data_IF_283802312352
#
_entry.id   IF_283802312352
#
_cell.length_a   1.000
_cell.length_b   1.000
_cell.length_c   1.000
_cell.angle_alpha   90.00
_cell.angle_beta   90.00
_cell.angle_gamma   90.00
#
_symmetry.space_group_name_H-M   'P 1'
#
loop_
_entity.id
_entity.type
_entity.pdbx_description
1 polymer ?
#
# COMPACT_ATOMS: atom_id res chain seq x y z
N UNK A 1 5.26 3.36 20.22
CA UNK A 1 5.14 3.46 18.77
C UNK A 1 6.27 4.14 18.41
N UNK A 2 7.62 3.70 18.42
CA UNK A 2 8.92 3.81 17.90
C UNK A 2 9.18 4.04 16.37
N UNK A 3 9.47 5.03 15.88
CA UNK A 3 9.70 4.64 14.28
C UNK A 3 10.98 4.67 13.57
N UNK A 4 11.34 4.42 13.21
CA UNK A 4 12.91 4.46 11.89
C UNK A 4 12.99 5.59 11.04
N UNK A 5 14.02 6.69 11.27
CA UNK A 5 13.75 7.72 10.15
C UNK A 5 14.95 7.65 9.22
N UNK A 6 14.84 7.84 8.03
CA UNK A 6 15.46 7.98 6.87
C UNK A 6 15.18 9.58 6.90
N UNK A 7 16.08 10.55 6.79
CA UNK A 7 15.92 11.79 6.63
C UNK A 7 17.16 12.17 5.72
N UNK A 8 16.73 13.83 5.00
CA UNK A 8 17.92 14.47 3.93
C UNK A 8 18.39 15.13 4.65
N UNK A 9 19.67 14.92 4.41
CA UNK A 9 21.09 15.56 5.16
C UNK A 9 20.89 16.96 3.94
N UNK A 10 20.37 17.90 4.75
CA UNK A 10 20.35 19.35 3.56
C UNK A 10 21.88 19.93 3.44
N UNK A 11 23.14 19.62 4.19
CA UNK A 11 24.35 20.00 4.47
C UNK A 11 25.31 18.71 2.98
N UNK A 12 24.66 17.38 3.05
CA UNK A 12 25.65 16.44 2.34
C UNK A 12 24.87 16.01 1.04
N UNK A 13 23.64 16.75 0.95
CA UNK A 13 22.65 16.76 0.05
C UNK A 13 22.61 15.07 -0.48
N UNK A 14 22.41 14.24 1.12
CA UNK A 14 22.62 12.46 0.87
C UNK A 14 21.41 12.14 2.05
N UNK A 15 20.66 11.00 1.97
CA UNK A 15 20.31 10.58 2.82
C UNK A 15 20.49 9.66 3.63
N UNK A 16 20.28 9.77 5.17
CA UNK A 16 20.41 8.85 5.84
C UNK A 16 19.78 8.03 6.75
N UNK A 17 19.89 7.36 8.15
CA UNK A 17 19.03 6.97 8.56
C UNK A 17 19.52 7.40 10.49
N UNK A 18 18.26 8.07 10.99
CA UNK A 18 18.67 7.81 12.25
C UNK A 18 19.49 7.25 13.26
N UNK A 19 20.55 7.67 14.44
CA UNK A 19 20.86 6.26 14.72
C UNK A 19 20.18 5.37 15.41
N UNK A 20 18.54 5.91 16.17
CA UNK A 20 17.83 5.61 16.98
C UNK A 20 16.73 5.83 16.62
N UNK A 21 15.69 4.56 16.87
CA UNK A 21 13.96 4.71 16.50
C UNK A 21 13.67 5.64 17.67
N UNK A 22 12.95 6.71 17.13
CA UNK A 22 11.86 8.05 17.32
C UNK A 22 10.60 7.29 18.17
N UNK A 23 10.73 7.75 18.81
CA UNK A 23 9.53 7.36 19.45
C UNK A 23 8.20 8.99 19.55
N UNK A 24 7.15 8.41 18.71
CA UNK A 24 6.25 9.71 17.77
C UNK A 24 5.15 10.04 18.86
N UNK A 25 4.42 9.22 20.52
CA UNK A 25 4.21 9.84 21.43
C UNK A 25 4.49 10.52 21.86
N UNK A 26 5.72 10.85 22.31
CA UNK A 26 6.80 11.54 22.73
C UNK A 26 6.75 13.52 22.24
N UNK A 27 5.56 14.10 23.08
CA UNK A 27 5.15 15.73 22.77
C UNK A 27 6.07 16.76 22.77
N UNK A 28 7.76 16.56 22.79
CA UNK A 28 8.48 16.97 22.91
C UNK A 28 9.31 16.76 21.50
N UNK A 29 8.29 16.25 20.14
CA UNK A 29 9.40 15.59 19.07
C UNK A 29 9.42 16.90 18.01
N UNK A 30 11.27 16.99 18.12
CA UNK A 30 11.53 17.31 16.34
C UNK A 30 11.24 16.71 15.16
N UNK A 31 10.28 16.77 14.27
CA UNK A 31 10.75 15.65 13.22
C UNK A 31 11.93 16.36 11.99
N UNK A 32 12.74 16.06 11.21
CA UNK A 32 13.11 16.23 10.79
C UNK A 32 12.72 17.10 9.48
N UNK A 33 12.79 18.16 8.73
CA UNK A 33 11.86 18.49 7.77
C UNK A 33 11.36 17.65 6.45
N UNK A 34 12.65 16.88 5.80
CA UNK A 34 12.55 15.95 4.53
C UNK A 34 12.87 14.52 5.31
N UNK A 35 12.17 13.92 5.43
CA UNK A 35 11.89 12.24 6.20
C UNK A 35 11.30 11.23 5.77
N UNK A 36 11.31 10.07 5.70
CA UNK A 36 10.54 9.03 6.21
C UNK A 36 10.67 8.81 6.95
N UNK A 37 9.17 8.43 7.67
CA UNK A 37 9.28 7.10 9.32
C UNK A 37 8.82 5.96 8.92
N UNK A 38 9.57 5.01 9.20
CA UNK A 38 8.90 3.96 9.32
C UNK A 38 8.08 3.44 10.62
N UNK A 39 6.94 3.00 10.63
CA UNK A 39 6.58 2.27 12.04
C UNK A 39 5.75 0.91 11.62
N UNK A 40 6.71 -0.19 11.97
CA UNK A 40 6.32 -1.52 11.88
C UNK A 40 5.44 -1.98 13.03
N UNK A 41 5.11 -1.63 13.91
CA UNK A 41 3.53 -1.74 14.92
C UNK A 41 2.39 -1.80 14.30
N UNK A 42 1.98 -2.05 13.72
CA UNK A 42 0.58 -1.93 12.90
C UNK A 42 -0.31 -2.20 14.32
N UNK A 43 -0.08 -3.96 14.59
CA UNK A 43 -0.97 -3.98 16.18
C UNK A 43 -1.75 -3.15 16.68
N UNK A 44 -0.45 -2.83 17.33
CA UNK A 44 -0.84 -1.28 18.50
C UNK A 44 -1.29 0.10 17.58
N UNK A 45 -1.35 0.05 16.45
CA UNK A 45 -1.91 1.43 15.91
C UNK A 45 -3.43 0.92 15.34
N UNK A 46 -3.63 -0.38 15.58
CA UNK A 46 -4.99 -0.97 14.96
C UNK A 46 -5.65 -1.15 15.82
N UNK A 47 -5.00 -1.40 17.40
CA UNK A 47 -5.86 -1.87 18.50
C UNK A 47 -6.69 -3.52 18.57
N UNK A 48 -5.82 -4.53 17.90
CA UNK A 48 -6.49 -5.52 17.18
C UNK A 48 -5.26 -6.51 18.63
N UNK A 49 -5.01 -5.99 19.49
CA UNK A 49 -3.89 -7.21 20.38
C UNK A 49 -5.34 -7.33 21.20
N UNK A 50 -5.44 -8.60 21.54
CA UNK A 50 -6.31 -8.89 22.47
C UNK A 50 -5.28 -9.09 24.12
N UNK A 51 -6.03 -8.26 25.43
CA UNK A 51 -7.18 -7.64 25.41
C UNK A 51 -7.01 -6.18 26.61
N UNK A 52 -8.28 -5.85 26.98
CA UNK A 52 -9.25 -5.70 27.23
C UNK A 52 -9.86 -4.34 26.50
N UNK A 53 -10.97 -3.29 26.47
CA UNK A 53 -11.49 -2.74 25.95
C UNK A 53 -10.96 -1.11 26.40
N UNK A 54 -9.77 -1.07 27.50
CA UNK A 54 -9.23 0.29 27.78
C UNK A 54 -8.32 -0.03 27.28
N UNK A 55 -7.63 -0.43 26.28
CA UNK A 55 -6.50 -0.35 25.46
C UNK A 55 -7.17 -0.12 24.01
N UNK A 56 -8.41 -0.01 23.53
CA UNK A 56 -8.84 0.38 22.63
C UNK A 56 -9.35 1.96 22.32
N UNK A 57 -9.13 2.36 23.05
CA UNK A 57 -9.29 3.65 23.19
C UNK A 57 -7.74 4.22 23.30
N UNK A 58 -7.04 3.70 24.10
CA UNK A 58 -5.60 4.19 23.87
C UNK A 58 -5.09 3.71 22.56
N UNK A 59 -5.63 3.01 21.36
CA UNK A 59 -4.99 2.94 20.41
C UNK A 59 -5.45 3.75 19.30
N UNK A 60 -6.93 4.55 19.12
CA UNK A 60 -7.29 5.67 18.86
C UNK A 60 -7.04 6.98 19.29
N UNK A 61 -6.43 7.53 20.96
CA UNK A 61 -5.55 8.03 20.97
C UNK A 61 -4.08 8.41 20.87
N UNK A 62 -3.24 7.05 20.51
CA UNK A 62 -2.19 6.86 20.09
C UNK A 62 -1.74 7.57 18.64
N UNK A 63 -3.11 6.79 17.91
CA UNK A 63 -3.15 6.88 16.59
C UNK A 63 -3.41 8.81 16.60
N UNK A 64 -4.08 9.39 16.92
CA UNK A 64 -4.78 10.62 17.29
C UNK A 64 -2.99 11.46 17.01
N UNK A 65 -2.68 11.07 18.25
CA UNK A 65 -1.04 12.21 18.93
C UNK A 65 -0.24 11.86 17.12
N UNK A 66 0.01 10.32 17.01
CA UNK A 66 1.08 10.28 15.72
C UNK A 66 0.62 10.92 14.70
N UNK A 67 -0.78 11.24 14.48
CA UNK A 67 -1.00 11.51 12.82
C UNK A 67 -1.43 13.54 12.99
N UNK A 68 -1.18 13.83 14.57
CA UNK A 68 -1.22 15.35 14.57
C UNK A 68 -0.17 15.74 14.15
N UNK A 69 1.29 14.87 14.53
CA UNK A 69 2.30 15.72 13.87
C UNK A 69 2.20 15.43 12.04
N UNK A 70 1.12 15.17 11.25
CA UNK A 70 0.96 15.24 10.16
C UNK A 70 0.17 15.91 9.73
N UNK A 71 -0.59 17.00 10.45
CA UNK A 71 -2.06 17.49 10.02
C UNK A 71 -3.25 16.87 10.33
N UNK A 72 -2.87 15.36 10.02
CA UNK A 72 -4.52 14.70 9.28
C UNK A 72 -5.39 15.18 10.65
N UNK A 73 -6.85 15.26 9.80
CA UNK A 73 -7.94 15.32 10.62
C UNK A 73 -7.98 14.08 11.46
N UNK A 74 -9.01 14.60 12.83
CA UNK A 74 -8.86 13.72 14.01
C UNK A 74 -9.97 12.20 13.56
N UNK A 75 -10.47 12.75 12.94
CA UNK A 75 -11.53 11.75 11.77
C UNK A 75 -11.03 10.39 11.41
N UNK A 76 -10.22 10.84 10.90
CA UNK A 76 -9.20 9.34 10.53
C UNK A 76 -8.53 8.50 11.29
N UNK A 77 -8.52 9.18 12.57
CA UNK A 77 -7.74 8.12 13.55
C UNK A 77 -8.77 7.18 14.08
N UNK A 78 -10.16 7.19 13.58
CA UNK A 78 -10.90 6.57 14.10
C UNK A 78 -10.93 5.35 13.50
N UNK A 79 -11.99 4.22 14.59
CA UNK A 79 -11.72 2.74 14.07
C UNK A 79 -12.47 2.72 12.44
N UNK A 80 -12.90 3.33 12.69
CA UNK A 80 -14.06 3.13 10.92
C UNK A 80 -12.98 3.02 9.50
N UNK A 81 -12.36 4.66 9.47
CA UNK A 81 -11.48 4.60 9.06
C UNK A 81 -10.25 3.80 8.93
N UNK A 82 -9.80 3.25 10.07
CA UNK A 82 -8.77 2.39 10.28
C UNK A 82 -9.33 0.77 9.69
N UNK A 83 -10.15 0.65 9.54
CA UNK A 83 -10.75 -0.79 8.84
C UNK A 83 -11.37 -0.77 7.79
N UNK A 84 -11.28 0.12 6.58
CA UNK A 84 -11.53 0.68 5.17
C UNK A 84 -9.58 -0.40 4.26
N UNK A 85 -10.88 -1.17 3.69
CA UNK A 85 -9.44 -1.77 3.01
C UNK A 85 -8.48 -0.89 2.19
N UNK A 86 -9.47 0.21 1.83
CA UNK A 86 -8.38 1.32 1.07
C UNK A 86 -9.06 2.39 1.28
N UNK A 87 -8.33 3.62 1.32
CA UNK A 87 -8.74 5.03 0.83
C UNK A 87 -8.02 6.32 0.15
N UNK A 88 -8.32 7.24 -0.17
CA UNK A 88 -7.29 8.49 -0.07
C UNK A 88 -8.03 9.69 0.26
N UNK A 89 -7.15 10.61 1.32
CA UNK A 89 -7.83 11.92 1.22
C UNK A 89 -6.98 13.05 1.53
N UNK A 90 -6.95 14.36 1.09
CA UNK A 90 -6.25 15.02 1.80
C UNK A 90 -6.88 16.82 1.85
N UNK A 91 -6.28 17.18 2.83
CA UNK A 91 -6.20 18.73 2.72
C UNK A 91 -5.43 19.56 2.68
N UNK A 92 -5.44 20.59 1.67
CA UNK A 92 -4.49 21.67 1.44
C UNK A 92 -5.23 22.87 1.87
N UNK A 93 -3.91 23.92 1.80
CA UNK A 93 -4.07 25.48 2.81
C UNK A 93 -3.84 26.21 1.33
N UNK A 94 -4.39 27.40 0.71
CA UNK A 94 -3.93 28.26 -0.07
C UNK A 94 -3.10 29.47 0.76
N UNK A 95 -2.68 30.40 -0.14
CA UNK A 95 -2.29 31.41 0.71
C UNK A 95 -3.18 32.21 0.30
N UNK A 96 -3.57 33.47 1.63
CA UNK A 96 -4.54 34.31 1.35
C UNK A 96 -3.81 35.82 0.08
N UNK A 97 -4.31 36.02 -0.77
CA UNK A 97 -3.81 36.93 -1.66
C UNK A 97 -3.55 38.48 -0.83
N UNK A 98 -4.03 38.67 0.39
CA UNK A 98 -3.82 40.17 1.33
C UNK A 98 -2.37 40.44 1.25
N UNK A 99 -1.26 39.40 1.29
CA UNK A 99 -0.13 40.41 1.10
C UNK A 99 0.12 40.64 -0.41
N UNK A 100 0.59 42.28 -0.84
CA UNK A 100 0.04 43.09 -1.56
C UNK A 100 0.87 42.67 -2.69
N UNK A 101 0.60 43.20 -3.69
CA UNK A 101 1.24 43.30 -5.14
C UNK A 101 2.63 43.17 -5.45
N UNK A 102 2.61 41.51 -5.33
CA UNK A 102 3.23 41.15 -6.91
C UNK A 102 3.30 40.61 -8.14
N UNK A 103 3.31 41.27 -9.05
CA UNK A 103 2.81 40.95 -10.63
C UNK A 103 3.82 39.48 -11.45
N UNK A 104 3.60 39.04 -10.59
CA UNK A 104 3.58 37.57 -10.60
C UNK A 104 3.34 36.27 -10.21
N UNK A 105 2.70 35.12 -10.88
CA UNK A 105 1.56 33.95 -10.22
C UNK A 105 2.46 33.40 -9.25
N UNK A 106 2.43 33.42 -7.78
CA UNK A 106 3.14 33.01 -6.85
C UNK A 106 2.80 31.62 -6.43
N UNK A 107 3.68 31.00 -6.14
CA UNK A 107 3.11 29.55 -5.21
C UNK A 107 1.89 29.88 -4.64
N UNK A 108 0.25 29.22 -5.18
CA UNK A 108 -0.88 29.44 -4.31
C UNK A 108 -1.22 28.20 -3.02
N UNK A 109 -0.32 27.10 -3.56
CA UNK A 109 -0.73 26.14 -2.43
C UNK A 109 0.54 26.24 -1.44
N UNK A 110 0.04 26.48 0.04
CA UNK A 110 0.92 27.06 0.80
C UNK A 110 1.11 25.49 1.60
N UNK A 111 0.42 24.45 1.59
CA UNK A 111 0.39 23.56 2.65
C UNK A 111 -0.73 22.70 1.94
N UNK A 112 0.11 21.02 2.18
CA UNK A 112 -0.92 19.72 1.84
C UNK A 112 -0.26 18.61 2.34
N UNK A 113 -1.93 17.87 3.15
CA UNK A 113 -1.49 16.51 4.16
C UNK A 113 -2.56 15.74 2.89
N UNK A 114 -1.71 14.74 3.29
CA UNK A 114 -2.82 13.39 2.49
C UNK A 114 -2.74 11.77 3.47
N UNK A 115 -3.49 11.43 3.35
CA UNK A 115 -3.77 10.47 4.08
C UNK A 115 -4.23 9.16 3.41
N UNK A 116 -3.52 7.88 3.15
CA UNK A 116 -4.10 6.91 2.06
C UNK A 116 -3.55 5.76 2.69
N UNK A 117 -4.23 4.47 1.99
CA UNK A 117 -4.04 3.05 2.87
C UNK A 117 -4.27 2.30 0.86
N UNK A 118 -3.13 1.79 0.99
CA UNK A 118 -2.62 0.60 -0.23
C UNK A 118 -2.34 -0.59 1.07
N UNK A 119 -3.84 -1.64 0.51
CA UNK A 119 -3.49 -3.05 1.21
C UNK A 119 -2.79 -3.74 0.33
N UNK A 120 -1.89 -5.02 0.89
CA UNK A 120 -1.39 -5.92 -0.09
C UNK A 120 -1.45 -7.07 0.71
N UNK A 121 -1.23 -8.52 -0.39
CA UNK A 121 -1.42 -9.59 0.37
C UNK A 121 -0.07 -10.71 -0.01
N UNK A 122 0.86 -10.54 0.59
CA UNK A 122 2.26 -11.56 0.41
C UNK A 122 1.90 -13.21 0.35
N UNK A 123 1.66 -14.04 -0.65
CA UNK A 123 1.91 -15.36 -0.34
C UNK A 123 3.55 -16.12 -0.20
N UNK A 124 3.01 -16.61 1.21
CA UNK A 124 4.58 -16.95 1.46
C UNK A 124 4.98 -18.57 0.83
N UNK A 125 6.39 -18.56 0.63
CA UNK A 125 7.33 -19.36 -0.24
C UNK A 125 7.00 -20.31 1.14
N UNK A 126 7.93 -21.31 0.49
CA UNK A 126 8.47 -22.61 1.61
C UNK A 126 10.11 -22.02 2.11
N UNK A 127 9.89 -21.78 2.96
CA UNK A 127 10.75 -21.34 4.36
C UNK A 127 10.19 -19.85 5.13
N UNK A 128 9.52 -19.28 4.51
CA UNK A 128 9.22 -18.06 5.04
C UNK A 128 8.64 -18.36 6.05
N UNK A 129 7.81 -17.19 6.99
CA UNK A 129 7.25 -16.96 8.03
C UNK A 129 6.17 -16.16 8.06
N UNK A 130 5.32 -16.09 8.27
CA UNK A 130 4.36 -15.22 9.06
C UNK A 130 4.62 -14.66 9.91
N UNK A 131 4.88 -12.61 9.92
CA UNK A 131 5.30 -12.12 11.11
C UNK A 131 4.60 -12.30 12.74
N UNK A 132 3.24 -12.89 12.14
CA UNK A 132 2.04 -12.63 13.35
C UNK A 132 1.33 -13.83 14.11
N UNK A 133 1.40 -14.35 12.49
CA UNK A 133 0.73 -15.74 13.14
C UNK A 133 1.67 -17.35 12.88
N UNK A 134 1.60 -18.40 13.61
CA UNK A 134 2.16 -19.66 13.00
C UNK A 134 2.10 -20.63 12.38
N UNK A 135 1.70 -21.27 11.11
CA UNK A 135 1.33 -21.77 9.77
C UNK A 135 0.01 -20.99 9.73
N UNK A 136 0.50 -20.18 8.74
CA UNK A 136 -0.43 -19.20 7.48
C UNK A 136 0.78 -19.03 6.98
N UNK A 137 0.16 -19.69 5.78
CA UNK A 137 1.16 -19.53 4.23
C UNK A 137 0.60 -17.83 3.47
N UNK A 138 0.01 -16.75 3.93
CA UNK A 138 -0.06 -15.86 3.22
C UNK A 138 0.41 -14.69 5.07
N UNK A 139 0.65 -13.53 4.04
CA UNK A 139 0.23 -12.03 5.22
C UNK A 139 -0.19 -10.98 4.52
N UNK A 140 -0.54 -10.55 5.58
CA UNK A 140 -1.26 -8.96 5.36
C UNK A 140 -0.06 -7.92 5.23
N UNK A 141 -0.57 -6.68 4.51
CA UNK A 141 0.23 -5.33 4.82
C UNK A 141 -0.76 -4.24 4.66
N UNK A 142 -1.07 -3.58 5.38
CA UNK A 142 -2.02 -2.80 5.42
C UNK A 142 -1.29 -1.42 5.59
N UNK A 143 -1.06 -1.13 4.34
CA UNK A 143 0.06 -0.06 4.46
C UNK A 143 -0.58 1.61 4.70
N UNK A 144 -0.25 2.32 5.66
CA UNK A 144 -1.22 3.54 5.55
C UNK A 144 0.01 4.48 5.14
N UNK A 145 -0.49 5.46 4.62
CA UNK A 145 0.70 6.51 4.75
C UNK A 145 0.45 7.81 4.37
N UNK A 146 1.29 8.88 5.29
CA UNK A 146 0.62 10.05 5.87
C UNK A 146 1.81 10.94 5.31
N UNK A 147 1.46 11.84 4.50
CA UNK A 147 2.01 12.77 4.06
C UNK A 147 1.67 14.48 5.08
N UNK A 148 2.76 15.26 5.00
CA UNK A 148 3.19 16.76 5.29
C UNK A 148 3.95 17.42 4.83
N UNK A 149 3.22 18.31 3.72
CA UNK A 149 4.05 19.34 3.24
C UNK A 149 3.58 20.58 3.11
N UNK A 150 5.20 20.97 3.02
CA UNK A 150 4.61 23.20 3.32
C UNK A 150 5.40 23.80 2.65
N UNK A 151 5.08 24.92 1.84
CA UNK A 151 5.82 25.17 0.73
C UNK A 151 7.18 26.36 1.75
N UNK A 152 7.63 26.05 3.30
CA UNK A 152 8.10 25.98 3.92
C UNK A 152 9.31 25.34 3.92
N UNK A 153 9.49 24.42 3.37
CA UNK A 153 10.12 23.35 3.08
C UNK A 153 9.83 22.15 3.46
N UNK A 154 9.19 21.97 4.59
CA UNK A 154 8.37 20.85 5.13
C UNK A 154 8.06 19.42 3.98
N UNK A 155 8.39 18.42 3.86
CA UNK A 155 8.15 17.44 3.59
C UNK A 155 8.05 15.79 3.67
N UNK A 156 7.26 15.51 4.59
CA UNK A 156 7.26 14.17 5.87
C UNK A 156 6.21 13.24 5.35
N UNK A 157 6.78 11.76 5.50
CA UNK A 157 5.75 11.02 5.03
C UNK A 157 5.81 9.96 6.13
N UNK A 158 4.86 9.69 6.56
CA UNK A 158 4.80 8.04 7.86
C UNK A 158 4.28 7.24 6.94
N UNK A 159 5.46 5.85 7.47
CA UNK A 159 4.70 5.06 6.13
C UNK A 159 4.24 3.58 7.39
N UNK A 160 3.68 3.15 7.38
CA UNK A 160 3.19 2.17 8.69
C UNK A 160 2.35 0.99 7.80
N UNK A 161 2.90 -0.36 8.72
CA UNK A 161 2.74 -1.49 8.22
C UNK A 161 3.51 -1.69 7.17
N UNK A 162 4.30 -1.43 6.62
CA UNK A 162 5.38 -1.87 5.36
C UNK A 162 5.82 -3.04 5.14
N UNK A 163 6.48 -3.99 3.90
CA UNK A 163 7.04 -4.87 3.83
C UNK A 163 8.18 -4.10 4.31
N UNK A 164 9.20 -5.39 4.92
CA UNK A 164 10.60 -5.10 5.74
C UNK A 164 11.15 -4.58 4.19
N UNK A 165 11.16 -5.41 3.16
CA UNK A 165 12.16 -5.05 1.97
C UNK A 165 11.78 -3.35 1.10
N UNK A 166 10.62 -3.00 1.69
CA UNK A 166 10.25 -1.46 1.67
C UNK A 166 11.24 -0.74 1.65
N UNK A 167 12.25 -0.59 3.18
CA UNK A 167 12.65 0.49 3.56
C UNK A 167 14.24 0.42 2.99
N UNK A 168 14.76 -0.80 2.19
CA UNK A 168 16.04 -0.56 1.80
C UNK A 168 15.89 -0.33 0.35
N UNK A 169 14.82 -0.86 -0.29
CA UNK A 169 15.07 -0.40 -1.52
C UNK A 169 14.29 1.04 -1.43
N UNK A 170 13.93 1.62 -0.75
CA UNK A 170 13.51 3.26 -1.58
C UNK A 170 14.79 3.90 -0.47
N UNK A 171 15.30 2.93 -0.57
CA UNK A 171 16.93 3.81 -0.16
C UNK A 171 17.81 3.50 -0.71
N UNK A 172 18.13 2.59 -1.89
CA UNK A 172 18.82 2.40 -2.80
C UNK A 172 18.54 3.39 -4.05
N UNK A 173 16.82 3.53 -4.16
CA UNK A 173 16.03 4.49 -4.55
C UNK A 173 16.45 6.05 -4.56
N UNK A 174 16.16 5.80 -3.81
CA UNK A 174 16.61 7.61 -2.96
C UNK A 174 18.34 7.72 -3.41
N UNK A 175 19.11 7.04 -3.43
CA UNK A 175 20.66 6.96 -3.85
C UNK A 175 21.00 6.50 -5.48
N UNK A 176 20.12 6.48 -5.75
CA UNK A 176 20.00 6.25 -7.10
C UNK A 176 19.30 7.67 -7.92
N UNK A 177 18.60 8.29 -7.30
CA UNK A 177 17.34 9.06 -7.92
C UNK A 177 18.36 10.36 -8.21
N UNK A 178 18.20 11.08 -9.34
CA UNK A 178 18.40 12.78 -9.60
C UNK A 178 18.20 13.43 -8.41
N UNK A 179 18.13 14.87 -8.87
CA UNK A 179 17.80 15.75 -7.25
C UNK A 179 16.34 16.02 -7.55
N UNK A 180 15.34 15.44 -6.41
CA UNK A 180 14.18 15.81 -6.14
C UNK A 180 13.59 16.89 -6.08
N UNK A 181 12.63 17.41 -6.72
CA UNK A 181 11.70 18.70 -6.59
C UNK A 181 11.00 18.43 -5.36
N UNK A 182 11.44 19.34 -4.61
CA UNK A 182 10.88 19.25 -3.09
C UNK A 182 10.23 20.49 -2.97
N UNK A 183 9.68 21.61 -4.02
CA UNK A 183 8.52 22.17 -4.19
C UNK A 183 7.60 21.59 -4.46
N UNK A 184 7.77 20.13 -5.33
CA UNK A 184 6.40 19.28 -5.51
C UNK A 184 5.72 18.36 -3.86
N UNK A 185 4.80 18.73 -3.50
CA UNK A 185 4.44 17.83 -2.59
C UNK A 185 4.09 16.79 -2.59
N UNK A 186 4.51 15.42 -3.81
CA UNK A 186 4.59 14.32 -4.07
C UNK A 186 5.91 13.87 -4.71
N UNK A 187 6.68 14.88 -4.25
CA UNK A 187 8.12 14.27 -5.08
C UNK A 187 8.97 13.24 -4.17
N UNK A 188 8.44 12.95 -3.00
CA UNK A 188 9.16 12.07 -2.19
C UNK A 188 8.26 10.53 -2.17
N UNK A 189 6.50 11.49 -2.55
CA UNK A 189 5.46 10.17 -2.50
C UNK A 189 5.61 9.65 -3.33
N UNK A 190 5.91 9.97 -4.52
CA UNK A 190 6.10 9.21 -6.09
C UNK A 190 7.13 7.98 -5.61
N UNK A 191 8.11 8.25 -5.48
CA UNK A 191 9.08 7.20 -5.16
C UNK A 191 9.01 6.10 -4.45
N UNK A 192 8.18 6.59 -3.36
CA UNK A 192 7.61 5.20 -2.04
C UNK A 192 5.99 4.90 -3.14
N UNK A 193 5.75 5.13 -3.75
CA UNK A 193 4.74 4.55 -4.93
C UNK A 193 5.62 3.74 -6.11
N UNK A 194 6.37 3.94 -6.46
CA UNK A 194 6.78 3.23 -7.33
C UNK A 194 7.78 2.30 -6.50
N UNK A 195 8.21 1.37 -5.34
CA UNK A 195 8.75 1.19 -5.23
C UNK A 195 7.45 -0.41 -4.12
N UNK A 196 6.39 0.37 -3.64
CA UNK A 196 4.96 0.01 -3.44
C UNK A 196 4.58 -0.85 -4.80
N UNK A 197 4.47 -0.26 -5.72
CA UNK A 197 4.00 -0.73 -6.80
C UNK A 197 4.55 -1.98 -7.32
N UNK A 198 6.58 -1.98 -7.15
CA UNK A 198 7.34 -3.65 -7.62
C UNK A 198 6.82 -4.49 -6.41
N UNK A 199 6.47 -4.30 -5.51
CA UNK A 199 6.07 -5.24 -4.68
C UNK A 199 4.71 -6.07 -4.65
N UNK A 200 3.90 -4.76 -4.94
CA UNK A 200 2.64 -5.39 -5.46
C UNK A 200 2.52 -6.26 -6.58
N UNK A 201 3.60 -5.88 -7.52
CA UNK A 201 3.53 -6.89 -8.84
C UNK A 201 4.40 -8.05 -8.38
N UNK A 202 4.98 -8.29 -7.53
CA UNK A 202 6.25 -9.16 -7.33
C UNK A 202 5.48 -10.22 -6.68
N UNK A 203 4.21 -9.73 -5.35
CA UNK A 203 3.33 -10.94 -4.74
C UNK A 203 2.03 -10.93 -5.67
N UNK A 204 1.36 -10.28 -6.20
CA UNK A 204 0.62 -10.57 -7.67
C UNK A 204 1.01 -11.80 -7.96
N UNK A 205 2.70 -11.36 -8.68
CA UNK A 205 3.59 -12.69 -9.25
C UNK A 205 3.79 -14.05 -8.58
N UNK A 206 3.91 -13.90 -7.07
CA UNK A 206 3.86 -14.98 -6.31
C UNK A 206 2.43 -16.22 -6.48
N UNK A 207 1.39 -15.22 -6.22
CA UNK A 207 0.34 -15.65 -6.47
C UNK A 207 -0.08 -16.69 -7.60
N UNK A 208 0.26 -16.16 -8.98
CA UNK A 208 0.44 -16.50 -10.46
C UNK A 208 1.53 -17.93 -10.53
N UNK A 209 2.29 -17.78 -9.72
CA UNK A 209 3.36 -19.05 -9.49
C UNK A 209 2.82 -20.47 -9.04
N UNK A 210 2.22 -19.87 -7.82
CA UNK A 210 1.05 -20.83 -7.04
C UNK A 210 -0.20 -21.30 -7.98
N UNK A 211 -1.03 -20.69 -8.40
CA UNK A 211 -1.84 -21.09 -9.70
C UNK A 211 -0.86 -21.99 -10.44
N UNK A 212 0.34 -21.49 -11.07
CA UNK A 212 0.82 -22.45 -12.23
C UNK A 212 1.29 -23.67 -11.58
N UNK A 213 1.85 -23.68 -10.70
CA UNK A 213 2.32 -25.10 -9.63
C UNK A 213 0.99 -25.87 -9.77
N UNK A 214 0.07 -25.73 -9.58
CA UNK A 214 -1.08 -26.57 -8.90
C UNK A 214 -2.04 -26.73 -10.45
N UNK A 215 -1.58 -26.09 -11.44
CA UNK A 215 -2.55 -25.82 -12.79
C UNK A 215 -1.55 -27.54 -13.72
N UNK A 216 0.15 -27.40 -13.42
CA UNK A 216 1.04 -28.21 -13.72
C UNK A 216 0.37 -29.36 -12.77
N UNK A 217 0.28 -29.75 -12.05
CA UNK A 217 0.73 -30.63 -11.04
C UNK A 217 -0.34 -31.95 -11.43
N UNK A 218 -1.89 -31.66 -12.29
CA UNK A 218 -3.11 -32.42 -12.65
C UNK A 218 -2.66 -33.78 -12.12
N UNK A 219 -2.59 -33.63 -10.85
CA UNK A 219 -3.08 -34.69 -9.72
C UNK A 219 -4.60 -34.16 -9.20
N UNK A 220 -4.98 -35.14 -8.21
CA UNK A 220 -6.33 -34.85 -7.66
C UNK A 220 -5.70 -33.74 -6.17
N UNK A 221 -5.43 -32.22 -6.49
CA UNK A 221 -5.21 -31.61 -5.80
C UNK A 221 -6.82 -31.42 -4.67
N UNK A 222 -6.18 -31.18 -3.38
CA UNK A 222 -7.49 -31.51 -2.61
C UNK A 222 -8.76 -30.07 -2.58
N UNK A 223 -9.57 -30.35 -2.68
CA UNK A 223 -10.74 -29.61 -2.81
C UNK A 223 -10.76 -27.75 -2.08
N UNK A 224 -9.97 -28.35 -1.06
CA UNK A 224 -10.03 -27.20 0.17
C UNK A 224 -8.62 -26.06 -0.30
N UNK A 225 -7.46 -26.97 -0.98
CA UNK A 225 -6.34 -26.34 -1.05
C UNK A 225 -6.68 -25.53 -2.26
N UNK A 226 -7.81 -25.92 -3.26
CA UNK A 226 -8.00 -25.32 -4.57
C UNK A 226 -8.68 -23.79 -4.09
N UNK A 227 -9.82 -24.13 -3.27
CA UNK A 227 -10.57 -23.47 -2.59
C UNK A 227 -9.39 -22.00 -1.92
N UNK A 228 -8.30 -22.22 -1.33
CA UNK A 228 -7.47 -21.69 -0.53
C UNK A 228 -7.43 -20.57 -1.61
N UNK A 229 -6.69 -21.19 -2.25
CA UNK A 229 -5.73 -20.60 -3.58
C UNK A 229 -7.02 -19.42 -4.31
N UNK A 230 -8.13 -19.78 -4.48
CA UNK A 230 -9.12 -18.85 -5.11
C UNK A 230 -9.51 -17.72 -3.76
N UNK A 231 -9.82 -17.96 -2.88
CA UNK A 231 -9.85 -16.88 -1.92
C UNK A 231 -8.45 -16.11 -2.07
N UNK A 232 -7.67 -16.46 -2.06
CA UNK A 232 -6.44 -15.84 -2.14
C UNK A 232 -6.15 -14.68 -3.05
N UNK A 233 -6.45 -15.23 -4.47
CA UNK A 233 -6.66 -14.79 -5.82
C UNK A 233 -8.06 -13.62 -5.82
N UNK A 234 -8.99 -13.87 -4.93
CA UNK A 234 -9.94 -13.21 -5.06
C UNK A 234 -9.97 -12.04 -3.68
N UNK A 235 -9.02 -12.59 -2.53
CA UNK A 235 -8.28 -11.21 -1.46
C UNK A 235 -7.89 -10.15 -2.30
N UNK A 236 -6.56 -10.79 -3.03
CA UNK A 236 -5.44 -9.93 -3.92
C UNK A 236 -6.07 -9.01 -5.16
N UNK A 237 -7.05 -9.52 -5.62
CA UNK A 237 -8.20 -8.58 -7.11
C UNK A 237 -9.11 -7.49 -6.39
N UNK A 238 -9.41 -7.57 -4.99
CA UNK A 238 -9.99 -6.71 -4.48
C UNK A 238 -9.07 -5.74 -3.79
N UNK A 239 -8.17 -6.15 -3.13
CA UNK A 239 -7.47 -4.97 -2.58
C UNK A 239 -6.29 -3.78 -3.91
N UNK A 240 -6.09 -4.97 -5.15
CA UNK A 240 -5.67 -4.23 -6.15
C UNK A 240 -6.69 -3.04 -7.14
N UNK A 241 -7.90 -3.80 -7.16
CA UNK A 241 -9.00 -2.47 -7.23
C UNK A 241 -9.19 -1.05 -6.54
N UNK A 242 -8.59 -1.74 -5.44
CA UNK A 242 -8.70 -0.63 -4.58
C UNK A 242 -7.70 0.10 -4.53
N UNK A 243 -6.31 -0.35 -4.57
CA UNK A 243 -5.20 0.34 -5.14
C UNK A 243 -5.04 0.85 -5.96
N UNK A 244 -6.03 0.67 -7.39
CA UNK A 244 -5.74 1.66 -8.69
C UNK A 244 -7.06 2.28 -8.28
N UNK A 245 -8.03 2.49 -7.50
CA UNK A 245 -9.21 3.88 -7.11
C UNK A 245 -7.80 4.73 -6.46
N UNK A 246 -7.26 4.27 -5.57
CA UNK A 246 -6.49 5.34 -4.68
C UNK A 246 -5.56 5.85 -5.15
N UNK A 247 -4.38 5.06 -6.46
CA UNK A 247 -3.78 5.73 -7.55
C UNK A 247 -4.61 7.01 -8.17
N UNK A 248 -5.24 6.73 -8.80
CA UNK A 248 -6.02 7.72 -9.79
C UNK A 248 -6.58 8.52 -8.86
N UNK A 249 -6.57 8.80 -7.79
CA UNK A 249 -7.24 9.77 -6.58
C UNK A 249 -6.25 11.03 -6.48
N UNK A 250 -4.67 9.96 -6.57
CA UNK A 250 -3.47 10.21 -5.86
C UNK A 250 -3.02 11.29 -7.38
N UNK A 251 -2.99 11.10 -8.24
CA UNK A 251 -3.18 11.07 -9.91
C UNK A 251 -3.95 12.80 -10.23
N UNK A 252 -4.95 12.33 -10.11
CA UNK A 252 -5.80 13.42 -9.70
C UNK A 252 -5.31 14.31 -8.68
N UNK A 253 -5.23 14.23 -7.83
CA UNK A 253 -4.98 15.31 -6.95
C UNK A 253 -3.40 15.75 -6.92
N UNK A 254 -2.66 15.44 -7.94
CA UNK A 254 -1.16 15.98 -8.14
C UNK A 254 -1.17 17.11 -9.77
N UNK A 255 -2.17 16.60 -10.79
CA UNK A 255 -2.46 17.31 -11.56
C UNK A 255 -3.22 18.80 -11.07
N UNK A 256 -3.92 18.82 -9.96
CA UNK A 256 -3.90 19.98 -9.15
C UNK A 256 -3.15 20.78 -8.43
N UNK A 257 -2.28 19.97 -8.02
CA UNK A 257 -1.03 20.77 -7.86
C UNK A 257 -0.29 21.11 -8.62
N UNK A 258 0.11 21.03 -9.61
CA UNK A 258 0.56 21.12 -11.16
C UNK A 258 -0.18 22.68 -11.54
N UNK A 259 -1.21 23.28 -11.57
CA UNK A 259 -1.97 23.79 -11.49
C UNK A 259 -2.00 25.12 -10.13
N UNK A 260 -1.25 24.99 -9.28
CA UNK A 260 -1.84 25.89 -7.64
C UNK A 260 -0.12 25.75 -7.91
N UNK A 261 0.91 24.90 -8.16
CA UNK A 261 2.47 25.27 -8.15
C UNK A 261 3.00 25.66 -9.44
N UNK A 262 3.87 26.72 -9.12
CA UNK A 262 4.99 27.38 -9.82
C UNK A 262 6.21 26.29 -9.76
N UNK A 263 6.38 25.14 -10.56
CA UNK A 263 7.37 24.37 -10.91
C UNK A 263 8.07 24.78 -12.57
N UNK A 264 9.28 24.04 -12.54
CA UNK A 264 9.74 24.12 -13.49
C UNK A 264 8.39 23.39 -14.82
N UNK A 265 8.75 23.89 -16.00
CA UNK A 265 8.04 24.00 -17.31
C UNK A 265 8.58 21.96 -17.63
N UNK A 266 9.68 21.95 -17.95
CA UNK A 266 10.00 20.75 -18.19
C UNK A 266 9.90 19.71 -17.06
N UNK A 267 9.89 19.94 -15.46
CA UNK A 267 9.82 18.99 -14.79
C UNK A 267 8.36 19.07 -14.71
N UNK A 268 7.95 19.55 -14.88
CA UNK A 268 6.15 19.07 -15.20
C UNK A 268 5.52 18.40 -16.06
N UNK A 269 6.56 18.81 -17.57
CA UNK A 269 5.98 18.09 -18.87
C UNK A 269 6.11 16.67 -18.18
N UNK A 270 7.59 16.39 -17.93
CA UNK A 270 7.94 15.11 -17.53
C UNK A 270 7.20 14.54 -16.49
N UNK A 271 6.64 14.82 -15.42
CA UNK A 271 5.66 14.50 -14.39
C UNK A 271 5.10 14.02 -15.19
N UNK A 272 4.29 14.77 -15.54
CA UNK A 272 2.77 14.90 -16.85
C UNK A 272 3.01 13.40 -17.33
N UNK A 273 3.96 13.30 -18.46
CA UNK A 273 4.45 12.18 -18.95
C UNK A 273 4.54 11.47 -18.09
N UNK A 274 4.74 11.36 -17.06
CA UNK A 274 5.21 9.60 -16.32
C UNK A 274 3.93 9.32 -15.36
N UNK A 275 3.08 10.05 -14.83
CA UNK A 275 1.66 10.10 -14.21
C UNK A 275 1.25 9.14 -15.48
N UNK A 276 1.14 9.80 -17.13
CA UNK A 276 0.48 9.07 -18.07
C UNK A 276 0.76 7.79 -17.88
N UNK A 277 2.25 7.53 -18.03
CA UNK A 277 2.55 5.79 -18.27
C UNK A 277 2.54 4.97 -17.06
N UNK A 278 2.18 5.74 -15.82
CA UNK A 278 1.76 4.76 -14.83
C UNK A 278 0.85 4.92 -14.52
N UNK A 279 -0.54 5.33 -14.76
CA UNK A 279 -1.98 4.91 -15.07
C UNK A 279 -1.71 4.19 -16.39
N UNK A 280 -0.87 3.54 -17.92
CA UNK A 280 -1.55 2.92 -18.56
C UNK A 280 -1.04 1.83 -17.70
N UNK A 281 0.32 1.68 -17.18
CA UNK A 281 0.94 0.46 -16.43
C UNK A 281 -0.32 -0.23 -15.42
N UNK A 282 -0.45 0.70 -14.79
CA UNK A 282 -2.26 0.22 -13.79
C UNK A 282 -2.91 -0.68 -14.32
N UNK A 283 -3.26 -0.31 -15.65
CA UNK A 283 -4.70 -1.23 -16.19
C UNK A 283 -3.99 -2.50 -16.48
N UNK A 284 -2.87 -2.60 -17.17
CA UNK A 284 -2.30 -3.68 -17.26
C UNK A 284 -1.82 -4.33 -16.23
N UNK A 285 -1.78 -3.93 -14.85
CA UNK A 285 -1.98 -4.79 -13.16
C UNK A 285 -3.11 -5.45 -13.17
N UNK A 286 -4.43 -4.16 -13.65
CA UNK A 286 -5.56 -4.99 -13.39
C UNK A 286 -5.80 -6.13 -14.03
N UNK A 287 -5.70 -6.21 -15.34
CA UNK A 287 -5.80 -6.97 -16.37
C UNK A 287 -5.34 -8.45 -16.13
N UNK A 288 -3.68 -8.35 -15.40
CA UNK A 288 -3.28 -9.15 -15.17
C UNK A 288 -3.57 -10.13 -13.62
N UNK A 289 -4.46 -9.27 -12.99
CA UNK A 289 -4.90 -10.08 -11.78
C UNK A 289 -6.48 -10.70 -12.63
N UNK A 290 -7.11 -10.22 -12.92
CA UNK A 290 -8.58 -10.27 -13.61
C UNK A 290 -7.84 -11.77 -14.61
N UNK A 291 -7.22 -11.74 -15.12
CA UNK A 291 -6.59 -13.26 -15.92
C UNK A 291 -6.65 -14.14 -14.98
N UNK A 292 -5.81 -14.07 -13.77
CA UNK A 292 -5.06 -15.12 -13.10
C UNK A 292 -6.12 -15.42 -11.77
N UNK A 293 -7.24 -14.68 -11.77
CA UNK A 293 -8.45 -14.88 -10.96
C UNK A 293 -9.91 -16.12 -11.83
N UNK A 294 -9.42 -15.08 -13.21
CA UNK A 294 -10.59 -15.96 -14.43
C UNK A 294 -10.17 -17.48 -14.88
N UNK A 295 -8.37 -17.74 -14.65
CA UNK A 295 -7.26 -18.82 -14.79
C UNK A 295 -8.09 -19.85 -13.18
N UNK A 296 -7.99 -19.34 -12.28
CA UNK A 296 -8.56 -19.72 -10.74
C UNK A 296 -9.40 -20.59 -10.81
N UNK A 297 -10.77 -19.62 -11.67
CA UNK A 297 -12.11 -19.80 -11.68
C UNK A 297 -12.16 -20.99 -12.48
N UNK A 298 -11.98 -20.74 -13.62
CA UNK A 298 -11.86 -22.40 -14.88
C UNK A 298 -10.79 -23.41 -13.54
N UNK A 299 -10.60 -23.25 -13.13
CA UNK A 299 -9.33 -24.39 -12.99
C UNK A 299 -10.72 -25.22 -12.16
N UNK A 300 -11.19 -24.26 -10.60
CA UNK A 300 -11.87 -25.01 -9.95
C UNK A 300 -13.37 -25.80 -10.45
N UNK A 301 -14.07 -24.84 -11.48
CA UNK A 301 -14.90 -25.10 -12.53
C UNK A 301 -14.49 -26.52 -12.99
N UNK A 302 -13.62 -26.82 -13.29
CA UNK A 302 -13.02 -27.96 -13.75
C UNK A 302 -12.31 -28.58 -12.55
N UNK A 303 -12.23 -28.63 -11.62
CA UNK A 303 -11.86 -29.53 -10.84
C UNK A 303 -13.08 -30.50 -10.05
N UNK A 304 -14.50 -29.13 -9.80
CA UNK A 304 -15.54 -29.65 -9.76
C UNK A 304 -16.60 -30.04 -10.62
N UNK A 305 -16.31 -29.90 -11.70
CA UNK A 305 -16.65 -30.92 -12.85
C UNK A 305 -16.03 -32.07 -13.17
N UNK A 306 -15.03 -32.24 -12.89
CA UNK A 306 -14.85 -33.36 -12.24
C UNK A 306 -14.59 -34.07 -10.87
N UNK A 307 -14.64 -33.54 -10.00
CA UNK A 307 -15.22 -33.82 -8.90
C UNK A 307 -16.75 -34.61 -9.09
N UNK A 308 -17.75 -33.86 -9.88
CA UNK A 308 -19.09 -34.21 -10.06
C UNK A 308 -19.05 -35.66 -11.01
N UNK A 309 -18.22 -35.52 -12.00
CA UNK A 309 -18.11 -36.55 -12.89
C UNK A 309 -17.28 -37.99 -12.13
N UNK A 310 -16.59 -37.59 -10.73
CA UNK A 310 -15.75 -38.56 -10.22
C UNK A 310 -16.96 -39.21 -9.13
N UNK A 311 -17.85 -38.14 -8.37
CA UNK A 311 -19.13 -38.75 -7.91
C UNK A 311 -20.28 -38.95 -8.71
N UNK A 312 -20.48 -38.84 -10.15
CA UNK A 312 -21.31 -39.27 -10.64
C UNK A 312 -20.57 -40.61 -11.46
N UNK A 313 -19.32 -41.18 -11.37
CA UNK A 313 -18.61 -41.80 -11.78
C UNK A 313 -18.66 -43.24 -10.88
N UNK A 314 -18.55 -42.81 -9.29
CA UNK A 314 -18.43 -43.24 -8.16
C UNK A 314 -19.73 -43.68 -7.64
N UNK A 315 -20.92 -42.95 -7.79
CA UNK A 315 -22.45 -43.26 -7.94
C UNK A 315 -22.90 -44.36 -8.78
N UNK A 316 -22.26 -44.24 -10.08
CA UNK A 316 -22.49 -45.26 -11.01
C UNK A 316 -22.04 -46.48 -10.53
N UNK A 317 -20.62 -46.14 -10.43
CA UNK A 317 -20.02 -47.84 -9.75
C UNK A 317 -20.21 -48.21 -8.81
N UNK A 318 -21.02 -47.40 -7.76
CA UNK A 318 -21.77 -48.44 -6.74
C UNK A 318 -23.05 -48.45 -7.11
N UNK A 319 -23.90 -48.15 -7.90
CA UNK A 319 -25.18 -48.93 -8.24
C UNK A 319 -25.23 -49.84 -9.56
N UNK A 320 -23.71 -50.17 -9.82
CA UNK A 320 -23.39 -51.42 -10.67
C UNK A 320 -23.24 -52.55 -10.01
N UNK A 321 -22.72 -52.77 -8.72
CA UNK A 321 -22.60 -53.94 -7.78
C UNK A 321 -23.43 -54.69 -7.61
N UNK A 322 -25.08 -54.08 -7.44
CA UNK A 322 -26.17 -55.01 -6.27
C UNK A 322 -26.87 -55.40 -7.61
N UNK A 323 -26.32 -56.27 -9.37
CA UNK A 323 -26.90 -56.84 -10.61
C UNK A 323 -26.55 -57.82 -10.90
N UNK A 324 -25.71 -58.43 -10.19
CA UNK A 324 -25.39 -59.99 -11.02
C UNK A 324 -25.38 -60.85 -9.71
N UNK A 325 -26.57 -61.37 -9.71
CA UNK A 325 -26.61 -62.88 -9.67
C UNK A 325 -27.02 -63.46 -11.12
#
# INVERSE_FOLDING_TARGET
MAAEVLFFNETDETWEWTPAPVNLLNDNLRLKKKCYLFLQDEVSFKGDAVPPKAKKDQSEEHRRKVLRWFNVPDFVSNRACAGLNGYFGCKGSIKDSSDGESELPANKLDSLTTWTRIPTKKILMSGEKCRYESGVDYEWYEMDFFTRWTSKGTNQILCIDTPGELKERLFESLASSGTLEFRDPFALLQLLLEEILKICDQYTWRMSKTIRKHERSRSAVPFEELNTIRRHAQDLEEVAAVSVETLERLATRQEVNFQELKLEENFRAQAIDYLQFQNGCRDEFGVQLDCSHGQSDHEIRHAHDDDVLARYLHNCLVQHHLLRF
#
